data_IF_590239289056
#
_entry.id   IF_590239289056
#
_cell.length_a   1.000
_cell.length_b   1.000
_cell.length_c   1.000
_cell.angle_alpha   90.00
_cell.angle_beta   90.00
_cell.angle_gamma   90.00
#
_symmetry.space_group_name_H-M   'P 1'
#
loop_
_entity.id
_entity.type
_entity.pdbx_description
1 polymer ?
#
# COMPACT_ATOMS: atom_id res chain seq x y z
N UNK A 1 -3.13 1.62 -26.73
CA UNK A 1 -3.05 -0.04 -26.55
C UNK A 1 -4.50 -0.94 -27.01
N UNK A 2 -4.73 -1.20 -27.36
CA UNK A 2 -6.36 -2.39 -27.77
C UNK A 2 -5.85 -3.34 -26.56
N UNK A 3 -7.03 -3.95 -26.64
CA UNK A 3 -7.11 -5.44 -26.55
C UNK A 3 -6.81 -6.41 -27.40
N UNK A 4 -7.05 -5.86 -28.71
CA UNK A 4 -6.32 -6.61 -30.00
C UNK A 4 -4.90 -6.68 -29.82
N UNK A 5 -4.26 -5.69 -29.84
CA UNK A 5 -2.80 -5.81 -29.34
C UNK A 5 -2.40 -6.36 -28.45
N UNK A 6 -2.91 -6.13 -27.36
CA UNK A 6 -2.16 -7.58 -25.94
C UNK A 6 -2.65 -8.73 -26.36
N UNK A 7 -3.22 -9.21 -26.95
CA UNK A 7 -4.27 -10.31 -27.30
C UNK A 7 -3.40 -11.44 -28.49
N UNK A 8 -2.82 -10.37 -29.45
CA UNK A 8 -1.85 -10.65 -30.09
C UNK A 8 -0.52 -10.92 -29.37
N UNK A 9 -0.08 -9.89 -28.34
CA UNK A 9 1.13 -10.14 -28.13
C UNK A 9 1.68 -11.03 -27.05
N UNK A 10 0.23 -11.76 -26.29
CA UNK A 10 0.05 -12.81 -25.19
C UNK A 10 -0.36 -14.02 -26.10
N UNK A 11 -0.17 -13.37 -27.37
CA UNK A 11 -1.40 -14.85 -28.09
C UNK A 11 -2.02 -15.79 -28.18
N UNK A 12 -2.76 -14.96 -27.50
CA UNK A 12 -4.50 -15.59 -27.00
C UNK A 12 -5.82 -15.20 -27.35
N UNK A 13 -6.96 -15.86 -27.10
CA UNK A 13 -8.01 -15.22 -28.27
C UNK A 13 -8.66 -13.93 -27.31
N UNK A 14 -8.87 -13.10 -28.09
CA UNK A 14 -10.21 -12.21 -27.48
C UNK A 14 -11.14 -12.38 -26.07
N UNK A 15 -11.48 -13.83 -26.57
CA UNK A 15 -12.23 -14.35 -26.07
C UNK A 15 -11.87 -14.89 -24.53
N UNK A 16 -10.27 -15.32 -24.61
CA UNK A 16 -9.82 -15.81 -23.48
C UNK A 16 -9.72 -14.24 -22.52
N UNK A 17 -9.27 -13.29 -23.06
CA UNK A 17 -9.54 -12.32 -22.66
C UNK A 17 -10.78 -11.51 -21.61
N UNK A 18 -11.93 -11.80 -22.71
CA UNK A 18 -13.27 -10.86 -21.67
C UNK A 18 -13.75 -12.19 -20.54
N UNK A 19 -12.68 -13.28 -20.71
CA UNK A 19 -13.07 -14.40 -19.64
C UNK A 19 -12.46 -13.96 -18.10
N UNK A 20 -11.53 -13.25 -18.29
CA UNK A 20 -10.52 -12.82 -17.02
C UNK A 20 -10.87 -11.45 -16.79
N UNK A 21 -11.16 -10.57 -17.47
CA UNK A 21 -10.88 -9.46 -17.72
C UNK A 21 -12.23 -8.45 -18.06
N UNK A 22 -12.65 -7.85 -17.76
CA UNK A 22 -13.73 -7.37 -18.58
C UNK A 22 -13.51 -5.84 -19.39
N UNK A 23 -12.50 -5.61 -19.10
CA UNK A 23 -11.95 -4.24 -20.24
C UNK A 23 -10.69 -3.98 -20.33
N UNK A 24 -9.93 -3.32 -20.19
CA UNK A 24 -8.27 -3.00 -20.51
C UNK A 24 -7.68 -2.39 -19.18
N UNK A 25 -8.86 -1.46 -18.62
CA UNK A 25 -8.73 -0.69 -16.87
C UNK A 25 -8.56 -2.03 -15.96
N UNK A 26 -9.59 -2.65 -16.63
CA UNK A 26 -9.92 -4.08 -15.09
C UNK A 26 -7.96 -5.14 -15.39
N UNK A 27 -7.88 -5.46 -16.60
CA UNK A 27 -6.52 -5.50 -16.41
C UNK A 27 -5.37 -4.90 -15.70
N UNK A 28 -5.46 -3.71 -16.20
CA UNK A 28 -4.55 -2.25 -15.62
C UNK A 28 -4.40 -2.25 -13.73
N UNK A 29 -5.55 -2.52 -13.63
CA UNK A 29 -5.58 -2.61 -11.91
C UNK A 29 -5.38 -4.06 -11.04
N UNK A 30 -5.40 -5.45 -12.18
CA UNK A 30 -5.02 -6.47 -11.66
C UNK A 30 -3.54 -6.13 -11.71
N UNK A 31 -3.24 -5.89 -13.14
CA UNK A 31 -1.01 -5.70 -13.09
C UNK A 31 -0.69 -4.84 -11.78
N UNK A 32 -1.32 -3.45 -11.77
CA UNK A 32 -1.06 -3.10 -10.57
C UNK A 32 -1.10 -3.75 -8.61
N UNK A 33 -2.17 -4.42 -8.94
CA UNK A 33 -2.59 -4.65 -7.87
C UNK A 33 -0.86 -5.73 -7.58
N UNK A 34 -0.82 -6.76 -8.57
CA UNK A 34 -0.15 -7.66 -8.45
C UNK A 34 1.48 -7.46 -8.34
N UNK A 35 1.64 -6.70 -9.14
CA UNK A 35 2.98 -5.88 -9.15
C UNK A 35 3.37 -5.20 -7.84
N UNK A 36 2.90 -4.58 -7.32
CA UNK A 36 2.40 -4.03 -5.36
C UNK A 36 2.67 -5.49 -4.85
N UNK A 37 1.44 -6.37 -4.86
CA UNK A 37 1.74 -7.74 -4.04
C UNK A 37 3.24 -8.42 -4.09
N UNK A 38 3.64 -8.55 -5.42
CA UNK A 38 5.01 -8.79 -5.59
C UNK A 38 6.47 -8.35 -5.29
N UNK A 39 5.85 -7.05 -4.91
CA UNK A 39 7.15 -5.54 -4.00
C UNK A 39 6.75 -6.30 -2.33
N UNK A 40 5.54 -5.99 -1.85
CA UNK A 40 5.79 -6.03 -1.07
C UNK A 40 6.18 -8.06 -0.60
N UNK A 41 5.96 -8.78 -0.87
CA UNK A 41 6.24 -10.15 -0.91
C UNK A 41 7.38 -10.45 -0.63
N UNK A 42 8.37 -9.44 -2.13
CA UNK A 42 9.61 -9.81 -2.27
C UNK A 42 10.46 -8.79 -1.34
N UNK A 43 10.29 -7.72 -1.52
CA UNK A 43 10.87 -6.63 -0.86
C UNK A 43 10.87 -6.00 -0.08
N UNK A 44 9.70 -6.32 1.08
CA UNK A 44 9.54 -6.05 2.89
C UNK A 44 10.40 -7.18 3.78
N UNK A 45 11.16 -6.41 3.91
CA UNK A 45 11.90 -7.01 5.09
C UNK A 45 11.47 -6.22 6.69
N UNK A 46 10.96 -6.98 7.43
CA UNK A 46 10.57 -6.08 8.42
C UNK A 46 11.94 -5.42 8.87
N UNK A 47 12.57 -6.08 9.21
CA UNK A 47 14.41 -5.60 9.86
C UNK A 47 14.80 -4.47 8.99
N UNK A 48 14.11 -4.13 7.73
CA UNK A 48 14.48 -3.33 6.73
C UNK A 48 13.07 -2.09 6.40
N UNK A 49 12.35 -1.96 7.05
CA UNK A 49 10.62 -1.75 6.22
C UNK A 49 10.66 0.09 5.77
N UNK A 50 11.80 0.74 5.83
CA UNK A 50 11.65 1.77 5.06
C UNK A 50 12.94 1.89 3.74
N UNK A 51 13.97 0.50 3.66
CA UNK A 51 14.15 0.43 2.35
C UNK A 51 12.73 -0.36 1.45
N UNK A 52 11.88 -0.86 1.88
CA UNK A 52 10.99 -1.32 1.24
C UNK A 52 9.69 -0.38 1.20
N UNK A 53 9.72 0.35 1.39
CA UNK A 53 9.12 2.06 1.19
C UNK A 53 9.55 2.57 0.46
N UNK A 54 10.92 2.43 0.30
CA UNK A 54 11.60 3.83 -0.67
C UNK A 54 11.67 2.81 -1.63
N UNK A 55 11.58 1.34 -2.37
CA UNK A 55 11.23 0.68 -2.80
C UNK A 55 10.05 0.66 -4.02
N UNK A 56 8.82 1.02 -2.78
CA UNK A 56 7.53 1.18 -3.48
C UNK A 56 7.55 2.28 -4.17
N UNK A 57 8.03 3.97 -3.41
CA UNK A 57 8.31 4.77 -4.65
C UNK A 57 9.00 4.97 -5.51
N UNK A 58 10.10 4.12 -5.38
CA UNK A 58 10.84 4.39 -6.80
C UNK A 58 10.13 3.62 -7.92
N UNK A 59 9.27 2.28 -7.49
CA UNK A 59 8.82 1.79 -8.48
C UNK A 59 7.34 2.70 -9.47
N UNK A 60 6.94 3.04 -8.23
CA UNK A 60 5.78 3.90 -8.76
C UNK A 60 6.53 5.07 -9.84
N UNK A 61 7.43 5.55 -9.53
CA UNK A 61 8.52 7.23 -10.16
C UNK A 61 8.87 6.07 -11.36
N UNK A 62 9.30 4.85 -11.32
CA UNK A 62 9.62 4.62 -12.54
C UNK A 62 8.41 4.09 -13.69
N UNK A 63 6.96 3.72 -12.94
CA UNK A 63 5.93 3.38 -13.34
C UNK A 63 4.75 4.27 -13.67
N UNK A 64 5.69 5.94 -13.43
CA UNK A 64 4.79 7.02 -13.38
C UNK A 64 3.54 6.94 -14.33
N UNK A 65 3.10 6.76 -15.34
CA UNK A 65 2.62 6.55 -16.11
C UNK A 65 1.31 6.06 -15.87
N UNK A 66 1.92 4.86 -15.57
CA UNK A 66 0.63 3.66 -15.43
C UNK A 66 -0.15 4.56 -13.94
N UNK A 67 0.86 4.73 -13.38
CA UNK A 67 0.22 4.94 -11.56
C UNK A 67 -0.65 5.92 -11.57
N UNK A 68 -0.22 7.23 -12.33
CA UNK A 68 -1.23 8.11 -13.05
C UNK A 68 -2.44 7.82 -13.61
N UNK A 69 -2.07 7.41 -14.44
CA UNK A 69 -3.30 6.84 -15.25
C UNK A 69 -4.33 5.86 -14.28
N UNK A 70 -3.91 5.16 -13.72
CA UNK A 70 -4.63 4.50 -12.61
C UNK A 70 -5.54 5.50 -11.71
N UNK A 71 -4.55 6.26 -11.58
CA UNK A 71 -5.42 7.29 -10.23
C UNK A 71 -6.11 8.27 -10.73
N UNK A 72 -6.37 8.73 -11.78
CA UNK A 72 -7.30 9.11 -12.53
C UNK A 72 -8.42 8.97 -13.14
N UNK A 73 -8.41 7.47 -13.54
CA UNK A 73 -9.26 6.52 -13.63
C UNK A 73 -10.60 5.93 -12.84
N UNK A 74 -9.52 5.70 -11.05
CA UNK A 74 -10.34 5.42 -10.37
C UNK A 74 -11.40 6.02 -9.71
N UNK A 75 -12.49 5.50 -9.21
CA UNK A 75 -12.57 6.53 -7.86
C UNK A 75 -11.93 6.66 -6.98
N UNK A 76 -11.71 7.76 -5.85
CA UNK A 76 -10.98 8.16 -5.00
C UNK A 76 -10.71 7.02 -4.06
N UNK A 77 -12.19 6.78 -3.44
CA UNK A 77 -13.09 5.21 -2.40
C UNK A 77 -12.22 4.30 -2.99
N UNK A 78 -12.32 3.61 -3.98
CA UNK A 78 -11.57 2.87 -4.65
C UNK A 78 -10.49 2.77 -4.21
N UNK A 79 -9.41 3.82 -4.91
CA UNK A 79 -7.90 4.08 -4.72
C UNK A 79 -7.78 4.06 -3.01
N UNK A 80 -8.57 4.46 -2.51
CA UNK A 80 -8.36 4.50 -1.16
C UNK A 80 -8.17 3.01 -0.01
N UNK A 81 -9.09 2.43 -0.60
CA UNK A 81 -9.27 0.88 -0.26
C UNK A 81 -7.73 -0.16 -0.52
N UNK A 82 -7.82 0.12 -1.93
CA UNK A 82 -6.60 -0.73 -2.61
C UNK A 82 -5.34 -0.26 -1.71
N UNK A 83 -5.67 0.93 -1.57
CA UNK A 83 -3.81 1.04 -0.81
C UNK A 83 -3.84 0.89 0.19
N UNK A 84 -4.63 1.02 1.16
CA UNK A 84 -4.95 0.56 2.31
C UNK A 84 -4.33 -0.98 2.73
N UNK A 85 -5.94 -1.84 1.53
CA UNK A 85 -5.28 -3.18 1.49
C UNK A 85 -3.71 -3.71 1.47
N UNK A 86 -3.26 -3.11 0.45
CA UNK A 86 -1.59 -3.33 0.09
C UNK A 86 -0.89 -3.09 1.66
N UNK A 87 -0.75 -1.73 2.28
CA UNK A 87 -0.50 -1.47 3.57
C UNK A 87 -0.52 -2.14 4.90
N UNK A 88 -2.17 -2.48 5.25
CA UNK A 88 -2.45 -2.85 5.81
C UNK A 88 -1.62 -3.88 6.63
N UNK A 89 -1.65 -5.34 5.98
CA UNK A 89 -0.32 -6.43 6.23
C UNK A 89 0.81 -6.16 6.32
N UNK A 90 1.34 -4.92 6.25
CA UNK A 90 2.45 -4.62 6.24
C UNK A 90 2.89 -4.26 7.81
N UNK A 91 1.81 -3.03 7.90
CA UNK A 91 1.27 -2.56 9.17
C UNK A 91 1.59 -3.56 10.36
N UNK A 92 0.35 -4.56 9.84
CA UNK A 92 -0.10 -5.64 11.45
C UNK A 92 1.06 -6.31 11.73
N UNK A 93 1.83 -6.82 10.71
CA UNK A 93 3.42 -7.16 10.79
C UNK A 93 4.52 -6.02 11.45
N UNK A 94 4.29 -4.97 11.05
CA UNK A 94 5.33 -4.15 12.19
C UNK A 94 4.67 -3.85 13.59
N UNK A 95 3.75 -3.66 13.74
CA UNK A 95 3.00 -3.53 15.03
C UNK A 95 3.13 -4.93 15.86
N UNK A 96 2.88 -6.09 15.30
CA UNK A 96 3.27 -7.35 15.86
C UNK A 96 4.38 -7.98 16.49
N UNK A 97 5.45 -6.87 15.79
CA UNK A 97 6.78 -7.11 16.11
C UNK A 97 6.90 -6.16 17.73
N UNK A 98 6.21 -5.44 17.57
CA UNK A 98 6.62 -4.74 19.17
C UNK A 98 5.80 -5.73 20.47
N UNK A 99 6.62 -5.54 21.37
CA UNK A 99 6.33 -6.14 22.56
C UNK A 99 4.71 -6.07 23.49
N UNK A 100 4.16 -6.86 23.50
CA UNK A 100 2.81 -6.49 24.05
C UNK A 100 1.72 -6.55 23.14
N UNK A 101 1.95 -6.23 21.61
CA UNK A 101 0.77 -6.06 20.72
C UNK A 101 -0.27 -6.81 20.55
N UNK A 102 -0.08 -8.31 20.56
CA UNK A 102 -0.60 -9.70 20.62
C UNK A 102 -1.67 -9.85 21.88
N UNK A 103 -1.35 -8.60 22.90
CA UNK A 103 -1.99 -9.03 24.38
C UNK A 103 -2.62 -7.60 24.25
N UNK A 104 -3.09 -7.16 23.12
CA UNK A 104 -4.28 -5.96 22.60
C UNK A 104 -5.43 -6.53 22.26
N UNK A 105 -6.64 -5.89 22.76
CA UNK A 105 -8.04 -6.59 21.78
C UNK A 105 -7.80 -6.58 20.53
N UNK A 106 -8.42 -7.41 19.53
CA UNK A 106 -8.37 -7.17 18.42
C UNK A 106 -9.30 -6.12 17.69
N UNK A 107 -9.97 -5.46 18.20
CA UNK A 107 -10.68 -3.94 17.92
C UNK A 107 -9.27 -2.97 17.96
N UNK A 108 -8.58 -3.10 19.51
CA UNK A 108 -7.72 -1.92 19.01
C UNK A 108 -6.39 -1.87 18.35
N UNK A 109 -5.99 -3.63 18.07
CA UNK A 109 -4.99 -4.12 17.29
C UNK A 109 -5.24 -3.44 15.76
N UNK A 110 -6.89 -3.23 15.27
CA UNK A 110 -7.03 -3.29 14.17
C UNK A 110 -7.40 -1.64 14.21
N UNK A 111 -7.75 -0.82 15.24
CA UNK A 111 -8.16 0.76 15.31
C UNK A 111 -6.24 1.16 15.24
N UNK A 112 -5.39 0.40 15.77
CA UNK A 112 -3.99 1.05 15.58
C UNK A 112 -3.56 0.90 14.22
N UNK A 113 -3.97 -0.66 13.76
CA UNK A 113 -3.24 -0.29 12.13
C UNK A 113 -3.89 0.10 10.77
N UNK A 114 -5.70 0.55 11.43
CA UNK A 114 -6.12 1.24 10.65
C UNK A 114 -5.85 3.16 10.99
N UNK A 115 -5.59 3.27 11.66
CA UNK A 115 -5.07 4.93 11.76
C UNK A 115 -3.75 5.34 11.11
N UNK A 116 -2.77 4.87 11.37
CA UNK A 116 -1.43 4.56 10.64
C UNK A 116 -1.68 4.14 9.23
N UNK A 117 -2.45 2.95 8.37
CA UNK A 117 -2.32 2.90 7.61
C UNK A 117 -3.31 4.03 6.42
N UNK A 118 -4.56 4.61 7.32
CA UNK A 118 -5.06 5.54 6.39
C UNK A 118 -4.48 6.81 6.27
N UNK A 119 -3.61 7.30 7.59
CA UNK A 119 -2.76 8.58 7.46
C UNK A 119 -1.67 8.22 6.76
N UNK A 120 -1.48 6.96 6.30
CA UNK A 120 0.23 6.69 5.07
C UNK A 120 -0.83 6.72 3.68
N UNK A 121 -1.39 5.84 3.75
CA UNK A 121 -2.56 6.05 2.27
C UNK A 121 -3.28 7.23 2.03
N UNK A 122 -3.39 8.61 2.60
CA UNK A 122 -4.12 9.88 2.73
C UNK A 122 -2.19 10.70 2.47
N UNK A 123 -1.43 9.98 2.55
CA UNK A 123 -0.23 10.78 2.51
C UNK A 123 0.30 10.81 0.52
N UNK A 124 -0.13 8.86 0.67
CA UNK A 124 0.35 8.44 -0.76
C UNK A 124 -0.68 9.12 -1.79
N UNK A 125 -1.97 9.23 -2.01
CA UNK A 125 -3.13 9.31 -3.11
C UNK A 125 -2.44 11.02 -2.80
N UNK A 126 -2.43 11.71 -1.93
CA UNK A 126 -1.69 13.33 -2.41
C UNK A 126 -1.01 13.55 -3.23
N UNK A 127 0.06 12.70 -3.07
CA UNK A 127 1.34 12.63 -3.54
C UNK A 127 1.48 12.26 -4.82
N UNK A 128 0.61 11.04 -5.52
CA UNK A 128 0.05 11.05 -6.65
C UNK A 128 -0.54 11.69 -7.70
N UNK A 129 -1.75 12.22 -6.44
CA UNK A 129 -2.47 13.39 -6.91
C UNK A 129 -2.25 14.63 -7.27
N UNK A 130 -0.50 15.38 -6.63
CA UNK A 130 0.84 16.22 -7.10
C UNK A 130 1.51 15.67 -8.46
N UNK A 131 0.71 14.90 -9.03
CA UNK A 131 1.10 14.19 -10.48
C UNK A 131 3.52 13.79 -9.94
N UNK A 132 3.51 13.37 -8.54
CA UNK A 132 4.59 12.92 -8.43
C UNK A 132 5.64 13.90 -8.29
N UNK A 133 5.21 14.79 -8.21
CA UNK A 133 6.35 16.05 -8.97
C UNK A 133 7.18 16.26 -7.72
N UNK A 134 7.06 16.27 -6.47
CA UNK A 134 8.32 16.28 -5.14
C UNK A 134 8.73 14.67 -5.30
N UNK A 135 10.40 15.10 -4.87
CA UNK A 135 11.02 13.76 -4.26
C UNK A 135 10.10 13.12 -3.45
N UNK A 136 10.23 11.90 -3.34
CA UNK A 136 9.22 10.87 -2.12
C UNK A 136 10.64 11.03 -0.69
N UNK A 137 11.74 11.22 -0.70
CA UNK A 137 12.60 10.91 -0.02
C UNK A 137 12.48 11.96 1.27
N UNK A 138 11.71 13.33 1.13
CA UNK A 138 11.47 13.90 2.52
C UNK A 138 10.04 13.49 3.33
N UNK A 139 9.13 12.84 2.59
CA UNK A 139 8.53 12.15 3.06
C UNK A 139 8.50 10.91 3.47
N UNK A 140 9.72 9.99 2.89
CA UNK A 140 9.63 8.86 3.75
C UNK A 140 10.28 9.00 5.27
N UNK A 141 11.48 9.97 4.60
CA UNK A 141 12.11 10.47 6.34
C UNK A 141 11.37 10.93 7.66
N UNK A 142 10.26 11.87 6.85
CA UNK A 142 9.14 12.36 7.99
C UNK A 142 8.64 11.10 8.28
N UNK A 143 7.51 9.83 7.57
CA UNK A 143 7.33 8.38 8.15
C UNK A 143 8.48 7.88 8.91
N UNK A 144 9.41 7.48 8.32
CA UNK A 144 10.50 6.90 9.71
C UNK A 144 10.83 7.35 10.67
N UNK A 145 10.72 9.19 10.61
CA UNK A 145 10.88 9.70 11.80
C UNK A 145 9.30 9.77 13.26
N UNK A 146 8.27 9.45 12.34
CA UNK A 146 7.29 9.46 13.18
C UNK A 146 7.00 7.86 13.29
N UNK A 147 7.47 6.98 12.71
CA UNK A 147 6.82 5.13 13.22
C UNK A 147 8.39 4.66 13.54
N UNK A 148 9.49 5.36 13.85
CA UNK A 148 10.83 5.33 14.42
C UNK A 148 10.83 5.48 16.01
N UNK A 149 10.52 4.11 16.98
CA UNK A 149 10.69 4.92 18.29
C UNK A 149 8.70 4.67 18.95
N UNK A 150 8.38 4.90 18.17
CA UNK A 150 6.66 5.37 18.62
C UNK A 150 6.08 4.27 18.38
N UNK A 151 6.03 2.97 17.58
CA UNK A 151 5.33 2.03 17.94
C UNK A 151 4.82 1.66 19.09
N UNK A 152 6.17 0.92 19.79
CA UNK A 152 6.29 0.21 21.01
C UNK A 152 5.10 1.42 22.07
N UNK A 153 5.63 2.85 22.57
CA UNK A 153 5.06 3.42 22.73
C UNK A 153 4.06 3.90 22.49
N UNK A 154 3.14 3.31 21.62
CA UNK A 154 1.74 3.14 21.45
C UNK A 154 0.84 1.89 21.56
N UNK A 155 1.67 1.07 21.73
CA UNK A 155 1.18 -0.27 22.00
C UNK A 155 0.86 -0.36 24.07
N UNK A 156 2.37 0.19 24.39
CA UNK A 156 2.65 0.55 25.88
C UNK A 156 1.39 1.27 26.43
N UNK A 157 0.98 2.15 25.63
CA UNK A 157 -0.40 3.16 26.17
C UNK A 157 -1.41 2.14 26.36
N UNK A 158 -1.97 1.57 25.09
CA UNK A 158 -2.77 1.12 25.19
C UNK A 158 -3.21 -0.48 25.99
N UNK A 159 -2.48 -0.63 26.66
CA UNK A 159 -2.04 -1.93 27.28
C UNK A 159 -2.53 -1.18 28.82
N UNK A 160 -1.92 0.09 29.16
CA UNK A 160 -2.06 0.64 30.29
C UNK A 160 -3.32 1.24 30.60
N UNK A 161 -4.10 1.50 29.89
CA UNK A 161 -5.61 1.83 29.39
C UNK A 161 -6.38 0.82 30.04
N UNK A 162 -6.09 -0.55 29.10
CA UNK A 162 -7.00 -1.74 29.27
C UNK A 162 -7.15 -2.05 30.54
N UNK A 163 -6.07 -2.35 31.61
CA UNK A 163 -5.81 -2.35 33.11
C UNK A 163 -6.55 -1.75 33.81
N UNK A 164 -7.11 -0.72 33.54
CA UNK A 164 -8.16 0.53 34.35
C UNK A 164 -9.32 0.54 33.88
N UNK A 165 -10.08 -0.13 33.07
CA UNK A 165 -11.48 -0.31 33.02
C UNK A 165 -11.89 -1.81 33.36
#
# INVERSE_FOLDING_TARGET
ITIQDITDDAEVSRKTFYYHFQDIYDLLDWTLQEDARHLVANKINLDNWEESIAALFVYMQENRMLVLNAFHSLERDTLEKEVFKLLSPLLHRLFSAQEGFDRLSEADQNFIVSVYGLGITGLFLRWIGANMMSPPEPMIRQLYRLMGGSLQGIVQRFLTTADTE
#
